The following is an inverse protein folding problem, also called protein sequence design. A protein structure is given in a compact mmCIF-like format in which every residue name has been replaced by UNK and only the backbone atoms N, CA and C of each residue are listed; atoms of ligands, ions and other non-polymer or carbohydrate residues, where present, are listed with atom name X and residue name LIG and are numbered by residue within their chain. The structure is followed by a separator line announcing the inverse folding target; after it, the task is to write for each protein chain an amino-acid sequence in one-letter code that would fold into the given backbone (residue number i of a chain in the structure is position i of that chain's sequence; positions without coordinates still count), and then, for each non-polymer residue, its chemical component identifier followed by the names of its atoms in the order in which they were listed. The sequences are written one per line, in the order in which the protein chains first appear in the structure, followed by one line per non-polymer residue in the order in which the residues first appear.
data_IF_815486255004
#
_entry.id   IF_815486255004
#
_cell.length_a   1.000
_cell.length_b   1.000
_cell.length_c   1.000
_cell.angle_alpha   90.00
_cell.angle_beta   90.00
_cell.angle_gamma   90.00
#
_symmetry.space_group_name_H-M   'P 1'
#
loop_
_entity.id
_entity.type
_entity.pdbx_description
1 polymer ?
#
# COMPACT_ATOMS: atom_id res chain seq x y z
N UNK A 1 4.68 -22.08 25.96
CA UNK A 1 4.21 -20.52 25.00
C UNK A 1 4.33 -20.42 23.71
N UNK A 2 3.60 -20.42 22.76
CA UNK A 2 3.75 -20.87 21.46
C UNK A 2 4.02 -19.08 20.85
N UNK A 3 5.37 -18.64 20.78
CA UNK A 3 5.42 -17.19 20.34
C UNK A 3 5.25 -17.39 18.36
N UNK A 4 3.97 -17.02 18.14
CA UNK A 4 3.93 -17.34 16.62
C UNK A 4 4.61 -15.67 16.14
N UNK A 5 5.95 -16.11 15.76
CA UNK A 5 6.62 -15.07 14.43
C UNK A 5 6.12 -15.05 13.37
N UNK A 6 4.80 -14.22 13.13
CA UNK A 6 4.63 -13.23 11.79
C UNK A 6 5.74 -12.97 10.85
N UNK A 7 6.18 -14.20 10.27
CA UNK A 7 7.77 -14.15 9.08
C UNK A 7 6.33 -14.11 7.82
N UNK A 8 6.23 -12.80 7.67
CA UNK A 8 5.98 -12.69 6.07
C UNK A 8 6.64 -13.32 4.95
N UNK A 9 6.57 -14.12 4.68
CA UNK A 9 6.86 -14.85 3.30
C UNK A 9 6.91 -14.29 2.22
N UNK A 10 8.39 -13.24 2.21
CA UNK A 10 8.09 -12.10 0.64
C UNK A 10 8.36 -13.47 -0.53
N UNK A 11 7.49 -13.82 -1.01
CA UNK A 11 8.08 -14.50 -2.01
C UNK A 11 7.44 -13.49 -3.55
N UNK A 12 8.87 -13.32 -4.55
CA UNK A 12 8.88 -12.52 -5.86
C UNK A 12 7.86 -13.42 -6.48
N UNK A 13 6.58 -13.12 -6.76
CA UNK A 13 5.96 -13.89 -7.94
C UNK A 13 5.87 -12.56 -8.92
N UNK A 14 6.67 -12.58 -10.34
CA UNK A 14 6.72 -12.11 -11.17
C UNK A 14 6.63 -10.45 -11.35
N UNK A 15 7.52 -9.86 -10.06
CA UNK A 15 7.71 -8.14 -9.89
C UNK A 15 6.37 -8.02 -8.99
N UNK A 16 5.73 -8.78 -8.19
CA UNK A 16 4.90 -8.82 -6.96
C UNK A 16 5.53 -9.27 -6.01
N UNK A 17 4.80 -8.57 -4.90
CA UNK A 17 5.06 -8.68 -3.83
C UNK A 17 3.57 -9.80 -3.11
N UNK A 18 3.30 -10.72 -2.71
CA UNK A 18 2.69 -11.39 -2.11
C UNK A 18 2.57 -11.35 -0.55
N UNK A 19 1.11 -11.26 0.12
CA UNK A 19 0.57 -10.75 1.12
C UNK A 19 -0.45 -11.79 0.94
N UNK A 20 -0.24 -13.42 1.55
CA UNK A 20 -1.20 -14.50 2.20
C UNK A 20 -2.65 -14.01 2.69
N UNK A 21 -3.75 -14.07 2.62
CA UNK A 21 -4.72 -14.17 3.75
C UNK A 21 -5.31 -12.44 3.72
N UNK A 22 -4.91 -11.59 2.46
CA UNK A 22 -5.35 -10.11 2.50
C UNK A 22 -6.16 -10.11 1.03
N UNK A 23 -6.93 -9.11 1.33
CA UNK A 23 -7.43 -8.30 0.24
C UNK A 23 -7.38 -6.61 0.07
N UNK A 24 -7.55 -6.10 -0.94
CA UNK A 24 -8.08 -4.65 -0.77
C UNK A 24 -9.61 -4.20 -0.84
N UNK A 25 -9.60 -2.97 0.04
CA UNK A 25 -10.72 -2.26 0.56
C UNK A 25 -10.75 -1.00 0.18
N UNK A 26 -11.87 -0.49 -0.43
CA UNK A 26 -11.66 1.15 -0.65
C UNK A 26 -10.71 1.54 -2.03
N UNK A 27 -10.00 0.76 -2.72
CA UNK A 27 -9.18 0.89 -3.25
C UNK A 27 -10.05 0.87 -4.83
N UNK A 28 -9.83 1.43 -5.60
CA UNK A 28 -10.34 1.74 -7.33
C UNK A 28 -10.24 0.43 -7.80
N UNK A 29 -10.79 -0.33 -7.93
CA UNK A 29 -11.08 -1.21 -8.95
C UNK A 29 -10.97 -0.84 -10.54
N UNK A 30 -10.34 -1.81 -11.06
CA UNK A 30 -10.20 -1.29 -12.95
C UNK A 30 -11.25 -2.25 -13.25
N UNK A 31 -11.96 -1.85 -14.98
CA UNK A 31 -12.20 -2.59 -14.80
C UNK A 31 -11.92 -4.51 -15.80
N UNK A 32 -12.85 -4.90 -15.49
CA UNK A 32 -12.50 -6.44 -15.86
C UNK A 32 -13.13 -6.79 -17.19
N UNK A 33 -12.49 -7.46 -18.03
CA UNK A 33 -12.79 -8.16 -19.48
C UNK A 33 -12.92 -9.47 -19.67
N UNK A 34 -12.42 -9.85 -18.68
CA UNK A 34 -12.25 -11.62 -18.80
C UNK A 34 -12.12 -12.18 -17.69
N UNK A 35 -12.97 -13.80 -17.88
CA UNK A 35 -12.37 -14.21 -16.44
C UNK A 35 -11.31 -15.02 -16.56
N UNK A 36 -10.76 -14.48 -15.26
CA UNK A 36 -9.52 -14.65 -14.96
C UNK A 36 -9.32 -15.93 -13.41
N UNK A 37 -8.65 -16.80 -14.58
CA UNK A 37 -8.98 -18.29 -13.80
C UNK A 37 -7.82 -18.38 -12.67
N UNK A 38 -6.25 -17.82 -12.34
CA UNK A 38 -5.12 -18.47 -11.97
C UNK A 38 -4.74 -16.73 -11.83
N UNK A 39 -3.80 -16.82 -11.00
CA UNK A 39 -2.97 -15.98 -10.68
C UNK A 39 -1.90 -15.39 -11.13
N UNK A 40 -1.32 -16.51 -12.06
CA UNK A 40 -0.35 -16.08 -12.62
C UNK A 40 -0.88 -15.05 -14.28
N UNK A 41 -2.53 -15.46 -14.76
CA UNK A 41 -2.56 -15.06 -15.46
C UNK A 41 -3.36 -13.10 -14.88
N UNK A 42 -3.66 -13.19 -13.89
CA UNK A 42 -3.85 -11.90 -13.49
C UNK A 42 -2.77 -11.08 -13.39
N UNK A 43 -1.21 -11.93 -13.18
CA UNK A 43 0.19 -11.04 -12.61
C UNK A 43 0.38 -10.72 -13.87
N UNK A 44 -0.09 -11.44 -15.18
CA UNK A 44 0.73 -10.82 -16.73
C UNK A 44 -0.03 -9.64 -17.35
N UNK A 45 -1.56 -9.76 -16.56
CA UNK A 45 -2.56 -8.60 -17.06
C UNK A 45 -2.28 -7.69 -16.12
N UNK A 46 -2.26 -7.34 -15.33
CA UNK A 46 -1.71 -6.56 -13.78
C UNK A 46 -0.25 -5.95 -14.61
N UNK A 47 0.91 -6.70 -15.05
CA UNK A 47 1.96 -6.11 -15.60
C UNK A 47 2.03 -5.73 -16.93
N UNK A 48 0.79 -6.20 -17.66
CA UNK A 48 1.18 -5.55 -19.10
C UNK A 48 -0.09 -3.74 -18.67
N UNK A 49 -0.79 -3.50 -18.27
CA UNK A 49 -1.61 -2.23 -17.71
C UNK A 49 -0.82 -1.43 -17.00
N UNK A 50 -0.45 -0.29 -17.32
CA UNK A 50 0.13 0.43 -16.62
C UNK A 50 -0.78 1.27 -15.46
N UNK A 51 -1.79 0.83 -15.61
CA UNK A 51 -2.66 1.90 -14.55
C UNK A 51 -2.73 0.80 -13.26
N UNK A 52 -2.65 -0.54 -13.50
CA UNK A 52 -3.19 -1.45 -12.70
C UNK A 52 -1.15 -1.01 -11.68
N UNK A 53 -1.31 -1.28 -9.99
CA UNK A 53 -0.59 -1.29 -9.32
C UNK A 53 -0.60 -2.30 -8.21
N UNK A 54 -1.55 -3.38 -8.31
CA UNK A 54 -2.11 -4.18 -7.32
C UNK A 54 -3.07 -5.58 -7.97
N UNK A 55 -3.27 -6.45 -7.62
CA UNK A 55 -4.34 -7.49 -8.07
C UNK A 55 -4.48 -8.45 -6.86
N UNK A 56 -5.70 -8.64 -6.26
CA UNK A 56 -6.50 -9.84 -5.23
C UNK A 56 -7.15 -11.01 -5.96
N UNK A 57 -6.62 -12.45 -5.72
CA UNK A 57 -6.72 -13.55 -5.92
C UNK A 57 -7.94 -14.06 -5.33
N UNK A 58 -8.82 -14.60 -5.67
CA UNK A 58 -9.84 -15.31 -4.89
C UNK A 58 -9.28 -17.43 -4.80
N UNK A 59 -8.80 -17.67 -4.07
CA UNK A 59 -8.59 -19.31 -4.17
C UNK A 59 -10.24 -19.77 -4.17
N UNK A 60 -11.32 -19.39 -3.62
CA UNK A 60 -12.27 -20.21 -3.50
C UNK A 60 -12.91 -19.77 -4.50
N UNK A 61 -13.01 -18.92 -5.21
CA UNK A 61 -13.70 -18.19 -6.42
C UNK A 61 -13.30 -18.43 -7.54
N UNK A 62 -11.53 -18.43 -7.83
CA UNK A 62 -10.79 -18.74 -9.22
C UNK A 62 -11.08 -17.69 -9.67
N UNK A 63 -11.50 -16.27 -9.25
CA UNK A 63 -11.65 -15.17 -9.82
C UNK A 63 -10.25 -14.05 -9.57
N UNK A 64 -10.03 -12.79 -9.69
CA UNK A 64 -9.29 -12.10 -9.55
C UNK A 64 -9.89 -10.35 -9.79
N UNK A 65 -9.22 -10.13 -8.93
CA UNK A 65 -9.14 -7.95 -9.35
C UNK A 65 -8.22 -6.81 -9.38
N UNK A 66 -8.19 -6.52 -10.72
CA UNK A 66 -6.56 -5.41 -10.57
C UNK A 66 -7.49 -4.32 -10.14
N UNK A 67 -6.15 -3.53 -9.30
CA UNK A 67 -6.07 -2.20 -9.04
C UNK A 67 -5.58 -1.63 -9.33
N UNK A 68 -6.01 -0.17 -9.24
CA UNK A 68 -5.14 1.21 -9.21
C UNK A 68 -4.93 1.78 -7.82
N UNK A 69 -3.84 1.86 -7.57
CA UNK A 69 -3.31 2.25 -6.48
C UNK A 69 -2.98 3.46 -5.95
N UNK A 70 -2.74 4.21 -7.00
CA UNK A 70 -2.62 5.82 -7.37
C UNK A 70 -3.56 6.91 -7.82
N UNK A 71 -4.83 6.23 -8.27
CA UNK A 71 -6.00 7.56 -8.30
C UNK A 71 -6.98 7.33 -7.00
N UNK A 72 -7.37 8.29 -7.17
CA UNK A 72 -8.26 9.03 -6.23
C UNK A 72 -9.54 7.79 -5.99
N UNK A 73 -9.37 6.85 -4.85
CA UNK A 73 -10.69 6.43 -4.37
C UNK A 73 -11.25 7.45 -3.42
N UNK A 74 -12.50 7.34 -3.43
CA UNK A 74 -13.75 7.65 -2.14
C UNK A 74 -13.55 7.34 -0.94
N UNK A 75 -12.69 6.51 -0.68
CA UNK A 75 -12.38 5.70 0.13
C UNK A 75 -11.14 5.37 0.61
N UNK A 76 -10.52 5.39 1.75
CA UNK A 76 -9.67 5.12 1.91
C UNK A 76 -9.07 3.39 1.36
N UNK A 77 -8.06 3.70 0.91
CA UNK A 77 -7.51 1.88 0.18
C UNK A 77 -6.50 1.27 1.11
N UNK A 78 -7.32 0.14 1.60
CA UNK A 78 -6.56 -0.24 2.77
C UNK A 78 -6.31 -2.34 2.20
N UNK A 79 -5.50 -2.60 3.21
CA UNK A 79 -5.28 -4.08 2.79
C UNK A 79 -6.19 -4.73 3.94
N UNK A 80 -7.21 -5.41 3.80
CA UNK A 80 -7.92 -6.33 5.05
C UNK A 80 -7.81 -7.47 4.66
N UNK A 81 -7.62 -8.16 6.33
CA UNK A 81 -7.24 -9.79 6.72
C UNK A 81 -8.69 -10.74 5.72
N UNK A 82 -8.18 -11.57 4.83
CA UNK A 82 -9.60 -12.75 4.08
C UNK A 82 -8.32 -13.36 3.87
N UNK A 83 -8.90 -14.91 4.80
CA UNK A 83 -8.66 -16.22 4.08
C UNK A 83 -8.40 -16.57 3.12
N UNK A 84 -9.54 -16.52 1.87
CA UNK A 84 -10.08 -17.07 0.98
C UNK A 84 -9.16 -15.65 -0.20
N UNK A 85 -8.47 -14.81 0.23
CA UNK A 85 -7.36 -13.89 -1.12
C UNK A 85 -6.23 -13.94 -0.85
N UNK A 86 -5.26 -14.25 -1.74
CA UNK A 86 -3.92 -13.24 -1.87
C UNK A 86 -4.11 -12.17 -2.32
N UNK A 87 -3.26 -10.92 -1.81
CA UNK A 87 -2.95 -9.99 -2.47
C UNK A 87 -1.91 -9.83 -2.88
N UNK A 88 -1.75 -9.16 -4.12
CA UNK A 88 -0.50 -9.29 -5.14
C UNK A 88 -0.14 -7.50 -5.33
N UNK A 89 0.99 -6.81 -4.69
CA UNK A 89 1.45 -5.58 -5.18
C UNK A 89 2.67 -5.63 -5.94
N UNK A 90 2.58 -4.79 -7.22
CA UNK A 90 3.41 -4.63 -7.39
C UNK A 90 5.05 -3.70 -7.08
N UNK A 91 5.78 -4.21 -7.41
CA UNK A 91 7.07 -3.92 -6.89
C UNK A 91 7.53 -2.76 -7.55
N UNK A 92 7.45 -1.74 -6.75
CA UNK A 92 8.25 -0.22 -7.59
C UNK A 92 9.59 -0.30 -7.07
N UNK A 93 10.55 -1.00 -8.29
CA UNK A 93 11.77 -0.57 -8.27
C UNK A 93 12.28 0.85 -7.58
N UNK A 94 12.37 1.03 -6.45
CA UNK A 94 13.50 2.03 -5.67
C UNK A 94 14.61 1.71 -5.24
N UNK A 95 15.59 1.72 -5.96
CA UNK A 95 17.25 1.10 -5.84
C UNK A 95 17.53 2.16 -4.75
N UNK A 96 17.48 2.79 -3.87
CA UNK A 96 17.92 3.93 -2.94
C UNK A 96 17.21 3.04 -1.71
N UNK A 97 18.45 3.11 -0.58
CA UNK A 97 18.23 3.01 1.06
C UNK A 97 17.82 4.08 1.50
N UNK A 98 16.54 3.88 1.85
CA UNK A 98 16.01 5.14 2.62
C UNK A 98 15.92 4.70 4.02
N UNK A 99 16.71 5.30 4.65
CA UNK A 99 16.66 5.26 5.98
C UNK A 99 16.29 6.19 7.19
N UNK A 100 16.15 7.73 6.07
CA UNK A 100 16.11 8.72 7.22
C UNK A 100 14.31 9.05 7.02
N UNK A 101 13.84 10.45 7.24
CA UNK A 101 12.40 11.11 7.32
C UNK A 101 13.28 12.55 7.28
N UNK A 102 12.00 13.38 6.82
CA UNK A 102 12.20 14.54 6.83
C UNK A 102 10.60 14.57 7.98
N UNK A 103 10.45 15.51 8.72
CA UNK A 103 9.27 15.87 9.73
C UNK A 103 8.41 16.81 9.78
N UNK A 104 7.42 17.21 8.66
CA UNK A 104 6.19 17.95 8.71
C UNK A 104 5.11 17.89 9.64
N UNK A 105 5.34 18.78 10.85
CA UNK A 105 4.27 18.62 11.82
C UNK A 105 2.84 19.35 11.56
N UNK A 106 1.91 18.40 12.23
CA UNK A 106 0.50 18.96 11.41
C UNK A 106 0.36 18.90 9.92
N UNK A 107 0.64 17.72 9.58
CA UNK A 107 0.06 17.69 8.64
C UNK A 107 -0.04 16.35 7.57
N UNK A 108 -0.44 16.33 6.38
CA UNK A 108 -1.36 15.10 5.86
C UNK A 108 -0.67 15.24 4.87
N UNK A 109 -0.92 14.06 3.52
CA UNK A 109 -1.00 13.87 2.00
C UNK A 109 -2.38 13.25 2.29
N UNK A 110 -2.95 14.50 0.93
CA UNK A 110 -4.43 14.47 0.07
C UNK A 110 -3.90 13.51 -1.41
N UNK A 111 -4.25 12.39 -2.01
CA UNK A 111 -4.02 11.85 -3.24
C UNK A 111 -2.95 11.36 -3.68
N UNK A 112 -1.86 10.87 -2.56
CA UNK A 112 -0.61 10.14 -2.87
C UNK A 112 -0.36 9.22 -2.75
N UNK A 113 -1.60 8.18 -3.41
CA UNK A 113 -1.41 6.95 -3.61
C UNK A 113 -1.82 5.87 -2.03
N UNK A 114 -1.69 4.78 -2.18
CA UNK A 114 -2.41 4.37 -0.71
C UNK A 114 -1.52 4.56 0.47
N UNK A 115 -2.80 4.96 1.18
CA UNK A 115 -2.76 5.36 2.78
C UNK A 115 -2.93 3.85 3.58
N UNK A 116 -1.95 3.09 3.47
CA UNK A 116 -1.87 1.66 4.42
C UNK A 116 -1.99 2.34 5.96
N UNK A 117 -3.45 2.18 5.66
CA UNK A 117 -3.57 1.58 7.44
C UNK A 117 -2.75 0.76 7.69
N UNK A 118 -1.81 0.59 8.77
CA UNK A 118 -0.96 -0.26 8.65
C UNK A 118 -1.98 -0.24 10.52
N UNK A 119 -2.38 -1.55 10.44
CA UNK A 119 -3.25 -1.70 11.54
C UNK A 119 -4.90 -1.30 11.99
N UNK A 120 -5.36 -1.07 10.61
CA UNK A 120 -6.49 -0.15 10.97
C UNK A 120 -7.56 -1.46 11.80
N UNK A 121 -6.84 -2.40 12.43
CA UNK A 121 -7.29 -3.24 13.36
C UNK A 121 -6.48 -3.56 14.37
N UNK A 122 -5.26 -2.48 14.47
CA UNK A 122 -3.96 -3.15 15.01
C UNK A 122 -3.47 -1.38 15.59
N UNK A 123 -3.69 -0.70 16.62
CA UNK A 123 -2.84 0.55 16.63
C UNK A 123 -1.40 0.34 16.90
N UNK A 124 -0.55 0.25 15.75
CA UNK A 124 0.95 -0.06 15.52
C UNK A 124 1.39 1.30 16.52
N UNK A 125 2.85 0.86 17.50
CA UNK A 125 3.44 1.66 17.76
C UNK A 125 4.56 2.53 16.37
N UNK A 126 4.62 3.84 17.04
CA UNK A 126 5.32 4.94 16.19
C UNK A 126 6.44 4.06 15.53
N UNK A 127 7.23 3.36 16.30
CA UNK A 127 8.37 2.65 15.82
C UNK A 127 8.08 1.16 14.79
N UNK A 128 6.69 1.00 14.96
CA UNK A 128 6.85 -0.35 13.72
C UNK A 128 6.38 0.23 12.88
N UNK A 129 5.57 1.46 12.57
CA UNK A 129 5.03 2.29 11.55
C UNK A 129 6.33 2.33 10.57
N UNK A 130 7.10 3.25 11.63
CA UNK A 130 8.71 3.70 10.38
C UNK A 130 9.75 2.22 10.45
N UNK A 131 9.54 1.63 10.98
CA UNK A 131 10.20 0.50 10.37
C UNK A 131 9.67 -0.20 9.11
N UNK A 132 8.25 -0.57 9.30
CA UNK A 132 7.39 -0.99 8.22
C UNK A 132 7.94 0.06 6.86
N UNK A 133 6.99 1.26 7.27
CA UNK A 133 7.78 2.05 5.79
C UNK A 133 8.88 2.12 5.28
N UNK A 134 10.29 1.87 6.15
CA UNK A 134 11.94 1.29 6.04
C UNK A 134 11.71 0.65 5.15
N UNK A 135 11.06 -0.69 6.05
CA UNK A 135 11.44 -2.05 4.86
C UNK A 135 10.35 -2.30 3.52
N UNK A 136 9.50 -1.17 3.52
CA UNK A 136 8.88 -1.49 1.95
C UNK A 136 9.39 -0.74 1.33
N UNK A 137 9.74 -1.43 0.04
CA UNK A 137 10.09 -0.62 -1.19
C UNK A 137 9.05 0.32 -1.51
N UNK A 138 8.17 0.09 -1.58
CA UNK A 138 6.45 0.99 -1.98
C UNK A 138 6.38 2.68 -1.28
N UNK A 139 7.17 2.21 0.11
CA UNK A 139 6.45 3.58 1.01
C UNK A 139 7.46 4.37 0.91
N UNK A 140 7.31 5.81 0.15
CA UNK A 140 8.09 7.05 0.63
C UNK A 140 7.24 8.13 1.23
N UNK A 141 6.73 8.44 2.06
CA UNK A 141 5.89 9.41 2.95
C UNK A 141 5.08 7.93 4.05
N UNK A 142 5.01 8.69 5.51
CA UNK A 142 3.98 8.19 6.28
C UNK A 142 2.81 9.44 6.74
N UNK A 143 1.72 9.10 7.47
CA UNK A 143 1.49 9.55 8.83
C UNK A 143 1.48 8.98 9.95
N UNK A 144 1.39 9.63 10.66
CA UNK A 144 1.49 9.29 12.29
C UNK A 144 0.30 10.07 13.26
N UNK A 145 -0.78 9.52 13.16
CA UNK A 145 -1.84 9.86 14.48
C UNK A 145 -1.03 9.86 16.12
N UNK A 146 -1.84 10.92 16.58
CA UNK A 146 -2.30 10.70 17.84
C UNK A 146 -2.92 8.86 18.62
N UNK A 147 -3.39 8.65 17.47
CA UNK A 147 -4.38 7.77 18.05
C UNK A 147 -3.78 6.08 17.51
N UNK A 148 -2.54 6.43 17.24
CA UNK A 148 -1.67 5.87 16.68
C UNK A 148 -2.47 4.71 15.92
N UNK A 149 -3.13 5.65 14.60
CA UNK A 149 -3.25 5.60 13.45
C UNK A 149 -1.93 5.42 12.28
N UNK A 150 -1.82 4.75 11.67
CA UNK A 150 -0.40 5.03 10.97
C UNK A 150 -0.60 4.49 9.12
N UNK A 151 -0.55 5.28 8.24
CA UNK A 151 -1.05 5.63 6.74
C UNK A 151 0.33 5.79 5.96
N UNK A 152 0.70 4.73 5.32
CA UNK A 152 2.03 4.75 4.90
C UNK A 152 1.43 4.91 3.25
N UNK A 153 2.27 6.10 2.42
CA UNK A 153 1.73 6.58 1.26
C UNK A 153 3.14 5.82 0.30
N UNK A 154 2.82 5.70 -1.04
CA UNK A 154 3.44 5.49 -2.27
C UNK A 154 4.12 6.52 -2.55
N UNK A 155 3.99 7.53 -2.63
CA UNK A 155 4.05 9.19 -3.29
C UNK A 155 4.71 10.50 -1.98
N UNK A 156 5.75 10.93 -2.43
CA UNK A 156 5.80 12.09 -1.99
C UNK A 156 4.88 13.92 -2.23
N UNK A 157 4.54 14.56 -1.38
CA UNK A 157 4.06 15.48 -2.09
C UNK A 157 4.47 16.20 -2.60
N UNK A 158 3.96 16.13 -4.49
CA UNK A 158 4.50 16.95 -5.60
C UNK A 158 4.19 18.60 -5.78
N UNK A 159 5.16 19.35 -6.50
CA UNK A 159 4.50 20.67 -6.27
C UNK A 159 3.18 20.97 -7.47
N UNK A 160 2.47 20.97 -6.72
CA UNK A 160 0.65 21.60 -6.92
C UNK A 160 0.56 21.73 -8.48
N UNK A 161 0.28 20.49 -9.21
CA UNK A 161 -0.90 20.79 -10.28
C UNK A 161 -2.21 19.54 -10.15
N UNK A 162 -3.14 19.84 -10.65
CA UNK A 162 -4.47 19.56 -10.66
C UNK A 162 -4.00 17.73 -10.26
N UNK A 163 -4.93 17.25 -9.33
CA UNK A 163 -4.48 15.66 -8.77
C UNK A 163 -3.61 15.09 -8.84
N UNK A 164 -2.84 16.11 -7.85
CA UNK A 164 -1.18 15.15 -7.60
C UNK A 164 -1.69 14.98 -6.31
N UNK A 165 -0.82 14.41 -6.15
CA UNK A 165 -0.25 13.96 -4.84
C UNK A 165 0.06 15.69 -3.72
N UNK A 166 -0.74 15.94 -3.25
CA UNK A 166 -0.59 17.33 -2.15
C UNK A 166 -0.82 17.35 -0.62
N UNK A 167 0.65 18.05 -0.13
CA UNK A 167 0.67 18.35 1.56
C UNK A 167 -0.48 19.11 1.68
N UNK A 168 -1.64 18.72 2.78
CA UNK A 168 -1.94 19.48 3.12
C UNK A 168 -2.23 19.88 5.02
N UNK A 169 -2.75 20.99 5.52
CA UNK A 169 -2.49 21.12 6.63
C UNK A 169 -3.68 20.20 7.48
N UNK A 170 -3.09 19.19 8.63
CA UNK A 170 -3.55 18.27 9.58
C UNK A 170 -3.28 18.57 11.00
N UNK A 171 -3.89 19.06 12.07
CA UNK A 171 -3.78 18.81 13.52
C UNK A 171 -3.24 17.91 14.18
N UNK A 172 -3.95 16.88 13.41
CA UNK A 172 -4.08 15.53 14.16
C UNK A 172 -2.97 14.19 13.57
N UNK A 173 -1.88 14.87 12.57
CA UNK A 173 -0.90 14.04 12.65
C UNK A 173 0.24 14.24 11.94
N UNK A 174 1.38 13.52 12.35
CA UNK A 174 2.63 14.19 11.45
C UNK A 174 3.01 13.22 9.95
N UNK A 175 3.40 14.43 9.46
CA UNK A 175 4.22 13.91 8.28
C UNK A 175 5.36 13.15 7.99
N UNK A 176 6.11 12.39 7.94
CA UNK A 176 7.38 11.86 7.98
C UNK A 176 7.70 11.16 6.17
N UNK A 177 8.57 11.47 5.63
CA UNK A 177 8.62 11.72 4.41
C UNK A 177 10.32 11.19 4.20
N UNK A 178 10.22 10.26 3.55
CA UNK A 178 11.27 9.76 3.49
C UNK A 178 12.55 10.31 2.56
N UNK A 179 14.11 10.13 3.03
CA UNK A 179 14.90 10.59 2.10
C UNK A 179 15.84 9.64 1.73
N UNK A 180 16.06 9.68 0.68
CA UNK A 180 16.61 8.56 -0.54
C UNK A 180 17.98 9.11 -1.04
N UNK A 181 19.02 9.03 -0.69
CA UNK A 181 20.47 9.09 -1.69
C UNK A 181 20.21 8.43 -2.72
#
# INVERSE_FOLDING_TARGET
MNYWSYQSFFLDFNGFTLYEGYRLSGCKQLPQFDPFITDESCSEQCSADDHCSAFVFNHKEENCQLFNLEKRSTSLCKRVANQSWSLYEKQRNNNGRCMQFTVTRQSALENCGLGLALGDEIKLAFHDCRNYCISANWCQAFEYSNDSHCVGYQQKAEKMKNDACVRIHNPSTDLYEKICE
#
